data_IF_246820083070
#
_entry.id   IF_246820083070
#
_cell.length_a   1.000
_cell.length_b   1.000
_cell.length_c   1.000
_cell.angle_alpha   90.00
_cell.angle_beta   90.00
_cell.angle_gamma   90.00
#
_symmetry.space_group_name_H-M   'P 1'
#
loop_
_entity.id
_entity.type
_entity.pdbx_description
1 polymer ?
#
# COMPACT_ATOMS: atom_id res chain seq x y z
N UNK A 1 18.99 5.81 7.40
CA UNK A 1 17.97 6.09 8.51
C UNK A 1 17.31 4.62 9.69
N UNK A 2 17.51 4.40 10.75
CA UNK A 2 17.56 3.40 11.33
C UNK A 2 15.61 3.35 11.52
N UNK A 3 14.97 2.26 12.01
CA UNK A 3 13.51 2.45 11.59
C UNK A 3 12.84 3.49 13.05
N UNK A 4 11.84 3.82 12.58
CA UNK A 4 11.93 4.72 13.83
C UNK A 4 10.43 4.35 14.17
N UNK A 5 9.70 4.44 15.46
CA UNK A 5 8.48 4.08 15.51
C UNK A 5 8.00 5.42 16.59
N UNK A 6 6.96 6.31 16.15
CA UNK A 6 6.80 7.18 17.66
C UNK A 6 5.38 8.01 17.51
N UNK A 7 4.83 7.71 18.79
CA UNK A 7 3.35 7.88 18.92
C UNK A 7 3.60 9.29 19.78
N UNK A 8 2.63 10.55 19.33
CA UNK A 8 2.53 11.89 19.71
C UNK A 8 1.21 12.05 19.94
N UNK A 9 0.13 12.75 20.83
CA UNK A 9 -1.46 13.07 20.80
C UNK A 9 -1.98 12.01 20.19
N UNK A 10 -1.82 10.59 20.14
CA UNK A 10 -2.81 9.78 19.23
C UNK A 10 -2.31 9.61 17.56
N UNK A 11 -1.49 9.99 17.68
CA UNK A 11 -1.00 9.91 16.48
C UNK A 11 0.39 9.03 16.58
N UNK A 12 0.58 8.05 14.98
CA UNK A 12 1.62 7.40 15.35
C UNK A 12 2.29 7.26 13.97
N UNK A 13 3.67 7.52 14.36
CA UNK A 13 4.48 7.81 12.78
C UNK A 13 5.27 6.50 12.72
N UNK A 14 5.66 6.05 11.66
CA UNK A 14 5.94 4.44 11.59
C UNK A 14 7.37 5.24 10.31
N UNK A 15 8.64 5.19 11.03
CA UNK A 15 9.24 5.21 9.64
C UNK A 15 9.92 4.01 9.58
N UNK A 16 10.29 2.94 8.36
CA UNK A 16 10.72 1.83 8.34
C UNK A 16 11.77 2.05 6.89
N UNK A 17 13.18 1.40 6.89
CA UNK A 17 14.14 1.86 5.73
C UNK A 17 14.60 0.11 5.90
N UNK A 18 14.09 -0.42 4.70
CA UNK A 18 15.19 -1.81 3.90
C UNK A 18 15.82 -1.55 2.87
N UNK A 19 16.93 -2.08 2.66
CA UNK A 19 17.71 -2.94 1.28
C UNK A 19 17.69 -4.23 1.06
N UNK A 20 18.38 -4.85 -0.04
CA UNK A 20 18.54 -5.65 -0.96
C UNK A 20 19.67 -5.26 -1.88
N UNK A 21 20.79 -5.82 -1.56
CA UNK A 21 21.50 -5.81 -3.19
C UNK A 21 21.53 -7.22 -3.56
N UNK A 22 21.03 -7.28 -5.15
CA UNK A 22 20.70 -7.77 -5.80
C UNK A 22 22.01 -7.96 -6.73
N UNK A 23 22.72 -9.13 -7.34
CA UNK A 23 23.53 -9.60 -8.22
C UNK A 23 23.40 -8.97 -9.40
N UNK A 24 21.59 -8.73 -9.99
CA UNK A 24 21.24 -9.06 -11.50
C UNK A 24 20.55 -6.97 -11.68
N UNK A 25 19.75 -6.67 -9.99
CA UNK A 25 19.07 -5.47 -10.01
C UNK A 25 19.99 -5.13 -9.58
N UNK A 26 20.91 -4.39 -9.50
CA UNK A 26 21.85 -3.66 -8.01
C UNK A 26 21.31 -3.76 -6.79
N UNK A 27 21.12 -2.53 -6.25
CA UNK A 27 20.58 -2.20 -4.48
C UNK A 27 19.28 -1.73 -5.15
N UNK A 28 18.21 -2.55 -4.28
CA UNK A 28 17.13 -1.77 -4.42
C UNK A 28 16.90 -1.82 -2.71
N UNK A 29 16.19 -0.53 -2.64
CA UNK A 29 15.53 0.14 -1.27
C UNK A 29 14.10 0.59 -1.28
N UNK A 30 13.95 0.09 -0.27
CA UNK A 30 12.49 0.55 0.48
C UNK A 30 12.37 1.54 1.36
N UNK A 31 11.98 2.52 1.35
CA UNK A 31 11.48 3.48 2.30
C UNK A 31 9.94 3.51 2.56
N UNK A 32 9.66 3.44 3.77
CA UNK A 32 7.96 3.29 4.30
C UNK A 32 7.84 4.38 5.48
N UNK A 33 7.12 5.27 5.13
CA UNK A 33 6.49 6.13 5.98
C UNK A 33 5.12 5.72 6.25
N UNK A 34 4.51 5.57 7.55
CA UNK A 34 2.92 5.51 7.97
C UNK A 34 2.59 6.79 9.06
N UNK A 35 1.63 7.30 8.75
CA UNK A 35 1.13 8.33 9.46
C UNK A 35 -0.29 7.99 10.05
N UNK A 36 -0.75 7.38 11.13
CA UNK A 36 -2.05 7.23 11.71
C UNK A 36 -2.36 7.80 12.88
N UNK A 37 -3.49 8.38 12.44
CA UNK A 37 -4.27 8.65 14.38
C UNK A 37 -5.38 7.90 13.82
N UNK A 38 -5.84 6.53 14.91
CA UNK A 38 -7.48 6.07 15.17
C UNK A 38 -8.61 6.84 15.55
N UNK A 39 -8.08 7.71 16.17
CA UNK A 39 -9.30 8.67 16.29
C UNK A 39 -9.98 10.06 15.71
N UNK A 40 -8.88 10.69 14.34
CA UNK A 40 -9.87 11.29 13.51
C UNK A 40 -9.75 10.45 12.26
N UNK A 41 -9.38 9.14 12.18
CA UNK A 41 -9.50 8.33 11.04
C UNK A 41 -8.48 8.58 9.64
N UNK A 42 -7.09 9.00 10.17
CA UNK A 42 -6.03 9.20 9.31
C UNK A 42 -5.57 8.30 9.08
N UNK A 43 -5.09 7.72 8.16
CA UNK A 43 -4.29 7.33 7.78
C UNK A 43 -3.38 7.29 6.81
N UNK A 44 -2.03 7.82 6.47
CA UNK A 44 -1.70 7.97 5.36
C UNK A 44 -0.62 7.41 5.27
N UNK A 45 0.54 6.90 4.39
CA UNK A 45 1.17 6.31 4.14
C UNK A 45 2.09 6.80 2.95
N UNK A 46 3.62 6.53 2.67
CA UNK A 46 4.15 6.41 1.85
C UNK A 46 5.18 5.41 1.70
N UNK A 47 5.33 4.73 0.55
CA UNK A 47 5.77 3.57 0.14
C UNK A 47 7.22 4.50 -1.63
N UNK A 48 8.13 4.21 -1.25
CA UNK A 48 9.28 4.33 -2.11
C UNK A 48 10.07 3.37 -2.14
N UNK A 49 10.32 2.86 -3.43
CA UNK A 49 10.96 1.98 -3.80
C UNK A 49 12.23 2.55 -4.81
N UNK A 50 13.48 2.72 -4.58
CA UNK A 50 14.31 2.96 -5.63
C UNK A 50 15.11 1.95 -6.10
N UNK A 51 15.68 1.55 -7.16
CA UNK A 51 16.80 1.03 -7.94
C UNK A 51 18.34 1.90 -8.16
N UNK A 52 18.81 1.46 -7.65
CA UNK A 52 20.18 2.17 -7.97
C UNK A 52 20.28 3.44 -7.73
N UNK A 53 19.15 3.94 -6.48
CA UNK A 53 18.83 5.62 -6.42
C UNK A 53 18.18 5.77 -7.08
N UNK A 54 17.78 5.55 -8.63
CA UNK A 54 16.52 5.73 -9.23
C UNK A 54 15.25 5.30 -8.82
N UNK A 55 13.83 6.08 -8.82
CA UNK A 55 12.84 5.76 -8.66
C UNK A 55 12.16 4.35 -9.56
N UNK A 56 11.63 3.70 -8.56
CA UNK A 56 11.00 2.56 -9.57
C UNK A 56 9.75 2.55 -8.95
N UNK A 57 9.48 2.78 -8.10
CA UNK A 57 8.12 3.42 -8.05
C UNK A 57 7.65 3.60 -6.29
N UNK A 58 6.97 4.96 -6.53
CA UNK A 58 6.38 5.78 -5.12
C UNK A 58 4.50 5.24 -5.08
N UNK A 59 4.52 4.73 -4.07
CA UNK A 59 3.36 4.86 -3.76
C UNK A 59 2.55 5.54 -2.55
N UNK A 60 1.65 6.34 -2.70
CA UNK A 60 1.24 7.10 -1.77
C UNK A 60 -0.37 6.87 -1.29
N UNK A 61 -0.71 6.98 -0.36
CA UNK A 61 -1.88 7.04 0.16
C UNK A 61 -2.46 8.02 1.06
N UNK A 62 -3.45 8.95 1.21
CA UNK A 62 -3.62 9.96 2.08
C UNK A 62 -5.03 9.93 1.83
N UNK A 63 -5.39 10.15 3.37
CA UNK A 63 -6.70 10.55 3.92
C UNK A 63 -7.17 11.97 3.51
N UNK A 64 -8.33 11.96 3.29
CA UNK A 64 -9.09 13.06 2.62
C UNK A 64 -9.62 13.47 3.49
N UNK A 65 -10.60 12.38 3.63
CA UNK A 65 -12.21 12.23 5.20
C UNK A 65 -12.07 10.89 5.65
N UNK A 66 -12.80 10.58 6.14
CA UNK A 66 -12.87 9.35 7.08
C UNK A 66 -13.44 8.20 5.79
N UNK A 67 -13.99 8.94 5.17
CA UNK A 67 -15.12 7.75 3.86
C UNK A 67 -14.07 7.74 2.48
N UNK A 68 -13.06 9.51 2.49
CA UNK A 68 -12.61 8.88 1.25
C UNK A 68 -10.55 9.40 1.41
N UNK A 69 -10.02 8.69 0.19
CA UNK A 69 -8.59 8.64 0.35
C UNK A 69 -7.94 9.11 -1.11
N UNK A 70 -6.91 9.48 -1.19
CA UNK A 70 -6.12 9.40 -2.64
C UNK A 70 -5.09 9.01 -2.51
N UNK A 71 -5.15 8.22 -3.52
CA UNK A 71 -3.85 7.10 -4.19
C UNK A 71 -3.47 7.44 -5.45
N UNK A 72 -1.83 7.98 -4.63
CA UNK A 72 -1.00 8.48 -5.54
C UNK A 72 0.55 7.53 -6.36
N UNK A 73 0.57 7.19 -7.43
CA UNK A 73 1.77 6.64 -7.90
C UNK A 73 2.24 6.89 -8.77
N UNK A 74 3.76 6.70 -8.98
CA UNK A 74 4.61 7.48 -10.02
C UNK A 74 5.95 6.34 -10.05
N UNK A 75 6.05 5.58 -11.25
CA UNK A 75 6.29 4.55 -11.24
C UNK A 75 7.78 4.70 -12.57
N UNK A 76 8.69 4.44 -12.14
CA UNK A 76 10.02 4.33 -13.18
C UNK A 76 10.44 3.73 -14.40
N UNK A 77 11.26 3.89 -15.09
CA UNK A 77 10.91 3.32 -16.46
C UNK A 77 11.01 2.10 -16.59
N UNK A 78 11.23 1.22 -15.65
CA UNK A 78 11.86 -0.20 -15.21
C UNK A 78 10.62 -1.00 -15.07
N UNK A 79 9.53 -0.45 -14.72
CA UNK A 79 8.14 -0.68 -14.73
C UNK A 79 7.06 -0.33 -15.83
N UNK A 80 6.93 -1.16 -16.94
CA UNK A 80 6.16 -1.32 -17.78
C UNK A 80 5.02 -0.84 -18.06
N UNK A 81 3.83 -0.13 -18.48
CA UNK A 81 2.77 0.31 -18.72
C UNK A 81 2.00 1.16 -17.99
N UNK A 82 2.39 1.30 -17.01
CA UNK A 82 2.33 2.36 -16.31
C UNK A 82 3.29 3.34 -15.56
N UNK A 83 3.18 4.51 -15.75
CA UNK A 83 3.78 5.97 -15.45
C UNK A 83 3.40 6.63 -13.77
N UNK A 84 2.03 6.96 -14.04
CA UNK A 84 1.79 7.18 -12.69
C UNK A 84 0.24 6.86 -12.56
N UNK A 85 -0.28 6.80 -11.74
CA UNK A 85 -1.56 7.00 -10.97
C UNK A 85 -2.05 7.98 -10.01
N UNK A 86 -3.45 8.41 -10.25
CA UNK A 86 -3.91 9.98 -9.19
C UNK A 86 -5.25 9.37 -8.99
N UNK A 87 -5.92 8.60 -8.17
CA UNK A 87 -7.03 8.13 -8.10
C UNK A 87 -7.75 8.66 -6.53
N UNK A 88 -9.04 9.03 -6.53
CA UNK A 88 -9.85 9.53 -5.27
C UNK A 88 -10.63 8.04 -5.52
N UNK A 89 -10.64 7.45 -4.15
CA UNK A 89 -11.20 6.23 -3.59
C UNK A 89 -12.08 6.78 -2.67
N UNK A 90 -13.45 6.29 -2.18
CA UNK A 90 -14.67 6.38 -1.94
C UNK A 90 -14.93 4.93 -0.97
N UNK A 91 -14.96 5.22 0.39
CA UNK A 91 -15.22 4.11 1.13
C UNK A 91 -16.33 4.07 1.49
N UNK A 92 -17.30 3.39 1.10
CA UNK A 92 -18.72 3.25 2.30
C UNK A 92 -18.93 1.89 2.75
N UNK A 93 -19.07 1.64 3.82
CA UNK A 93 -19.07 0.22 4.26
C UNK A 93 -17.91 -0.83 4.13
N UNK A 94 -18.52 -2.20 3.08
CA UNK A 94 -17.67 -3.16 2.71
C UNK A 94 -17.11 -2.78 1.35
N UNK A 95 -17.31 -1.84 1.06
CA UNK A 95 -17.63 -1.20 -0.76
C UNK A 95 -16.56 -0.11 -1.16
N UNK A 96 -15.20 0.26 -1.88
CA UNK A 96 -14.67 1.02 -2.60
C UNK A 96 -14.76 1.30 -3.89
N UNK A 97 -15.52 2.43 -4.20
CA UNK A 97 -15.48 2.94 -5.17
C UNK A 97 -14.68 3.65 -6.02
N UNK A 98 -13.40 4.20 -6.45
CA UNK A 98 -13.20 5.16 -7.16
C UNK A 98 -12.47 5.94 -8.41
N UNK A 99 -12.65 7.18 -8.53
CA UNK A 99 -12.17 7.89 -9.96
C UNK A 99 -10.95 8.49 -9.85
N UNK A 100 -10.57 8.38 -11.02
CA UNK A 100 -9.58 9.24 -11.28
C UNK A 100 -8.69 9.00 -12.85
N UNK A 101 -7.41 8.98 -12.50
CA UNK A 101 -6.89 8.63 -13.65
C UNK A 101 -5.08 7.40 -13.39
N UNK A 102 -5.21 7.18 -14.44
CA UNK A 102 -4.18 6.36 -14.34
C UNK A 102 -3.33 5.94 -16.02
N UNK A 103 -1.98 6.64 -16.23
CA UNK A 103 -1.44 7.24 -17.17
C UNK A 103 -2.16 8.51 -18.20
N UNK A 104 -2.68 9.70 -17.30
CA UNK A 104 -3.63 10.64 -17.79
C UNK A 104 -4.96 9.97 -18.56
N UNK A 105 -4.86 8.90 -18.66
CA UNK A 105 -6.34 8.16 -18.88
C UNK A 105 -7.27 8.09 -17.88
N UNK A 106 -8.67 8.37 -17.93
CA UNK A 106 -9.65 8.48 -17.16
C UNK A 106 -10.17 6.74 -16.53
N UNK A 107 -10.02 6.90 -15.24
CA UNK A 107 -10.77 5.29 -14.99
C UNK A 107 -11.78 5.17 -13.67
N UNK A 108 -12.79 4.37 -13.71
CA UNK A 108 -13.38 4.29 -12.76
C UNK A 108 -13.17 2.36 -12.07
N UNK A 109 -13.55 2.65 -10.58
CA UNK A 109 -12.58 1.99 -9.82
C UNK A 109 -14.46 1.31 -8.93
N UNK A 110 -14.59 0.11 -9.49
CA UNK A 110 -15.48 -0.21 -7.73
C UNK A 110 -14.95 -2.11 -7.82
N UNK A 111 -15.10 -1.80 -6.68
CA UNK A 111 -14.46 -3.10 -5.77
C UNK A 111 -15.59 -3.37 -4.54
N UNK A 112 -16.32 -4.70 -4.17
CA UNK A 112 -17.00 -5.00 -2.93
C UNK A 112 -15.65 -6.03 -2.23
N UNK A 113 -15.28 -5.96 -1.13
CA UNK A 113 -14.39 -6.34 -0.34
C UNK A 113 -14.51 -7.87 -0.28
N UNK A 114 -13.18 -7.92 -1.31
CA UNK A 114 -12.87 -9.41 -1.34
C UNK A 114 -11.28 -9.31 -1.11
N UNK A 115 -10.57 -10.57 -0.10
CA UNK A 115 -9.30 -9.98 -0.06
C UNK A 115 -8.13 -10.31 -1.03
N UNK A 116 -7.92 -8.68 -0.98
CA UNK A 116 -6.41 -9.14 -2.75
C UNK A 116 -5.93 -10.08 -2.71
N UNK A 117 -5.56 -10.98 -2.75
CA UNK A 117 -4.47 -12.14 -2.62
C UNK A 117 -4.08 -12.14 -3.99
N UNK A 118 -2.93 -11.33 -4.29
CA UNK A 118 -2.23 -11.37 -5.33
C UNK A 118 -3.01 -10.42 -6.44
N UNK A 119 -1.54 -9.36 -6.52
CA UNK A 119 -2.04 -8.01 -7.45
C UNK A 119 -2.56 -8.36 -8.87
N UNK A 120 -2.91 -7.43 -9.25
CA UNK A 120 -2.63 -7.74 -11.51
C UNK A 120 -1.43 -7.87 -11.63
N UNK A 121 -1.26 -8.95 -12.58
CA UNK A 121 -0.17 -9.57 -12.91
C UNK A 121 -0.36 -9.09 -14.36
N UNK A 122 0.90 -10.01 -15.33
CA UNK A 122 1.12 -9.02 -16.40
C UNK A 122 -0.65 -9.27 -17.66
N UNK A 123 -1.31 -10.27 -16.82
CA UNK A 123 -2.28 -10.86 -17.54
C UNK A 123 -3.77 -10.04 -17.64
N UNK A 124 -3.03 -8.27 -17.44
CA UNK A 124 -4.33 -7.17 -17.63
C UNK A 124 -5.04 -7.26 -16.81
N UNK A 125 -5.46 -6.56 -16.37
CA UNK A 125 -6.64 -5.68 -15.34
C UNK A 125 -8.17 -6.40 -16.09
N UNK A 126 -8.38 -7.29 -15.99
CA UNK A 126 -9.68 -7.74 -16.33
C UNK A 126 -10.20 -9.27 -16.10
N UNK A 127 -10.33 -9.96 -14.77
CA UNK A 127 -10.68 -11.25 -14.77
C UNK A 127 -12.01 -11.30 -13.71
N UNK A 128 -13.28 -12.31 -13.90
CA UNK A 128 -14.20 -11.78 -13.82
C UNK A 128 -14.49 -12.60 -12.08
N UNK A 129 -13.24 -13.08 -11.99
CA UNK A 129 -13.76 -14.04 -10.16
C UNK A 129 -12.91 -12.94 -9.07
N UNK A 130 -14.62 -11.69 -8.56
CA UNK A 130 -14.21 -10.87 -7.57
C UNK A 130 -13.31 -10.23 -7.17
N UNK A 131 -12.64 -9.45 -8.02
CA UNK A 131 -11.04 -8.71 -8.10
C UNK A 131 -11.34 -7.10 -8.21
N UNK A 132 -10.85 -6.22 -7.55
CA UNK A 132 -10.55 -4.86 -8.05
C UNK A 132 -10.64 -4.34 -9.72
N UNK A 133 -11.85 -4.38 -10.29
CA UNK A 133 -12.12 -3.99 -11.63
C UNK A 133 -11.70 -2.46 -11.69
N UNK A 134 -10.78 -2.21 -12.61
CA UNK A 134 -10.11 -1.46 -13.45
C UNK A 134 -11.15 -0.74 -14.73
N UNK A 135 -11.85 -0.20 -14.86
CA UNK A 135 -12.28 -0.19 -16.01
C UNK A 135 -12.01 1.38 -16.22
N UNK A 136 -11.31 1.64 -17.43
CA UNK A 136 -10.97 2.66 -18.44
C UNK A 136 -12.27 2.93 -19.26
N UNK A 137 -12.56 4.12 -19.09
CA UNK A 137 -13.37 4.56 -19.78
C UNK A 137 -13.65 4.55 -21.34
N UNK A 138 -12.07 4.44 -22.02
CA UNK A 138 -12.04 3.91 -23.35
C UNK A 138 -12.16 2.64 -23.77
N UNK A 139 -12.36 1.44 -22.62
CA UNK A 139 -12.37 0.74 -22.83
C UNK A 139 -10.74 -0.57 -23.17
N UNK A 140 -9.75 0.27 -22.88
CA UNK A 140 -8.56 -0.28 -22.82
C UNK A 140 -7.91 -1.30 -21.02
N UNK A 141 -6.92 -2.06 -21.48
CA UNK A 141 -6.92 -2.62 -20.04
C UNK A 141 -5.69 -2.01 -19.84
N UNK A 142 -5.08 -2.23 -18.60
CA UNK A 142 -3.56 -1.86 -17.95
C UNK A 142 -3.17 -2.81 -18.01
N UNK A 143 -2.30 -3.03 -18.56
CA UNK A 143 -0.88 -4.32 -18.52
C UNK A 143 0.30 -3.89 -17.56
N UNK A 144 0.68 -3.71 -16.29
CA UNK A 144 1.79 -3.48 -15.93
C UNK A 144 2.55 -4.57 -16.17
N UNK A 145 3.73 -4.06 -16.68
CA UNK A 145 5.07 -5.39 -16.87
C UNK A 145 6.29 -5.28 -16.15
N UNK A 146 6.65 -6.02 -15.18
CA UNK A 146 7.78 -6.19 -14.77
C UNK A 146 9.00 -6.83 -14.95
N UNK A 147 10.20 -6.79 -15.47
CA UNK A 147 11.18 -7.93 -15.02
C UNK A 147 11.15 -9.03 -14.40
N UNK A 148 10.68 -10.55 -14.70
CA UNK A 148 10.97 -11.42 -13.81
C UNK A 148 11.93 -11.45 -12.29
N UNK A 149 13.29 -11.48 -12.63
CA UNK A 149 14.08 -10.67 -11.48
C UNK A 149 13.57 -10.29 -11.04
N UNK A 150 13.17 -8.84 -11.27
CA UNK A 150 13.22 -7.73 -10.84
C UNK A 150 12.00 -7.90 -9.90
N UNK A 151 10.77 -8.67 -10.39
CA UNK A 151 9.70 -9.17 -9.52
C UNK A 151 10.20 -9.58 -8.18
N UNK A 152 10.79 -10.70 -8.63
CA UNK A 152 11.31 -11.91 -7.22
C UNK A 152 12.47 -11.40 -6.44
N UNK A 153 13.15 -10.08 -7.16
CA UNK A 153 14.05 -9.22 -5.73
C UNK A 153 12.90 -8.21 -4.53
N UNK A 154 12.30 -7.36 -5.82
CA UNK A 154 11.26 -6.66 -5.13
C UNK A 154 10.18 -7.86 -4.08
N UNK A 155 9.69 -8.51 -4.28
CA UNK A 155 8.93 -10.10 -3.32
C UNK A 155 9.85 -10.17 -1.95
N UNK A 156 11.63 -10.12 -2.37
CA UNK A 156 12.64 -10.38 -0.98
C UNK A 156 12.90 -8.89 -0.74
N UNK A 157 12.58 -8.07 -1.39
CA UNK A 157 12.94 -6.62 -0.31
C UNK A 157 11.76 -6.20 0.69
N UNK A 158 10.46 -6.87 0.11
CA UNK A 158 9.15 -6.37 0.59
C UNK A 158 8.85 -7.28 1.75
N UNK A 159 9.40 -8.47 1.59
CA UNK A 159 9.17 -9.73 3.10
C UNK A 159 10.32 -9.14 3.58
N UNK A 160 11.56 -8.58 3.76
CA UNK A 160 12.56 -8.29 4.77
C UNK A 160 11.91 -6.62 5.10
N UNK A 161 11.38 -5.65 4.73
CA UNK A 161 10.48 -4.97 5.22
C UNK A 161 9.02 -5.02 6.24
N UNK A 162 8.44 -5.81 5.58
CA UNK A 162 7.78 -7.04 6.17
C UNK A 162 7.59 -7.75 7.81
N UNK A 163 9.11 -8.24 7.85
CA UNK A 163 10.01 -8.47 9.23
C UNK A 163 10.09 -7.25 10.32
N UNK A 164 10.64 -6.52 9.67
CA UNK A 164 11.56 -5.11 10.07
C UNK A 164 10.05 -4.32 10.95
N UNK A 165 9.47 -4.33 10.64
CA UNK A 165 7.67 -3.54 10.52
C UNK A 165 6.93 -4.65 11.65
N UNK A 166 7.10 -5.91 11.37
CA UNK A 166 6.42 -6.89 12.84
C UNK A 166 7.23 -6.71 13.88
N UNK A 167 8.42 -6.68 14.06
CA UNK A 167 9.82 -6.38 14.86
C UNK A 167 9.35 -5.64 15.43
N UNK A 168 8.91 -4.26 14.96
CA UNK A 168 8.89 -2.64 15.58
C UNK A 168 7.32 -2.31 16.63
N UNK A 169 6.37 -3.91 15.90
CA UNK A 169 5.00 -3.76 16.43
C UNK A 169 4.61 -4.72 18.02
N UNK A 170 6.12 -5.77 17.78
CA UNK A 170 5.81 -6.90 18.61
C UNK A 170 6.74 -5.86 19.67
N UNK A 171 7.63 -5.56 19.63
CA UNK A 171 8.29 -4.62 20.90
C UNK A 171 7.75 -3.48 21.62
N UNK A 172 6.12 -2.96 20.84
CA UNK A 172 5.56 -2.07 22.14
C UNK A 172 4.39 -2.80 22.29
N UNK A 173 4.63 -4.31 22.65
CA UNK A 173 3.42 -5.28 23.42
C UNK A 173 3.44 -5.53 24.30
N UNK A 174 4.85 -5.13 24.95
CA UNK A 174 5.59 -5.72 26.11
C UNK A 174 4.85 -4.69 27.29
N UNK A 175 3.43 -5.10 27.57
CA UNK A 175 3.01 -5.08 29.11
C UNK A 175 1.64 -4.32 28.72
N UNK A 176 0.46 -3.82 27.83
CA UNK A 176 -0.71 -3.43 27.57
C UNK A 176 -1.96 -4.00 27.95
N UNK A 177 -2.37 -3.60 28.30
CA UNK A 177 -4.09 -4.04 28.63
C UNK A 177 -4.08 -4.82 27.62
N UNK A 178 -5.70 -5.86 27.51
CA UNK A 178 -6.43 -6.39 25.76
C UNK A 178 -6.47 -5.05 24.92
N UNK A 179 -6.53 -4.42 23.37
CA UNK A 179 -6.63 -3.66 22.75
C UNK A 179 -8.26 -3.26 22.98
N UNK A 180 -8.63 -2.05 22.89
CA UNK A 180 -10.12 -1.56 22.92
C UNK A 180 -10.53 -2.55 21.94
N UNK A 181 -11.97 -3.07 21.81
CA UNK A 181 -12.45 -3.96 20.59
C UNK A 181 -12.70 -2.56 19.53
N UNK A 182 -13.29 -1.69 19.72
CA UNK A 182 -13.63 -0.47 18.67
C UNK A 182 -12.08 0.23 18.54
N UNK A 183 -11.20 0.29 18.82
CA UNK A 183 -9.83 0.43 18.45
C UNK A 183 -9.20 -0.40 17.48
N UNK A 184 -9.36 -1.64 17.86
CA UNK A 184 -9.27 -3.24 16.69
C UNK A 184 -9.65 -3.02 14.93
N UNK A 185 -11.34 -2.81 15.46
CA UNK A 185 -12.20 -2.68 13.95
C UNK A 185 -11.92 -1.46 13.40
N UNK A 186 -11.28 -0.51 13.90
CA UNK A 186 -10.78 0.74 12.94
C UNK A 186 -9.63 0.27 12.85
N UNK A 187 -8.88 -0.01 13.22
CA UNK A 187 -7.16 -0.95 12.35
C UNK A 187 -7.55 -1.78 11.25
N UNK A 188 -8.71 -2.86 11.35
CA UNK A 188 -9.00 -3.66 10.56
C UNK A 188 -9.49 -2.80 9.56
N UNK A 189 -10.38 -1.76 9.63
CA UNK A 189 -11.17 -1.08 8.58
C UNK A 189 -10.09 -0.19 7.96
N UNK A 190 -8.69 0.33 8.32
CA UNK A 190 -7.71 0.99 7.79
C UNK A 190 -6.92 -0.04 6.87
N UNK A 191 -7.03 -1.61 7.65
CA UNK A 191 -5.83 -2.29 6.79
C UNK A 191 -6.53 -3.03 5.78
N UNK A 192 -8.00 -2.96 5.81
CA UNK A 192 -9.28 -3.27 4.80
C UNK A 192 -9.07 -1.79 3.38
N UNK A 193 -9.25 -1.23 3.57
CA UNK A 193 -9.58 0.00 3.30
C UNK A 193 -7.85 0.20 1.52
N UNK A 194 -6.73 -0.20 2.82
CA UNK A 194 -5.85 0.09 2.36
C UNK A 194 -5.44 -1.16 1.51
N UNK A 195 -5.76 -1.95 1.73
CA UNK A 195 -5.64 -3.58 0.81
C UNK A 195 -6.82 -3.37 -0.18
N UNK A 196 -7.68 -2.80 -0.41
CA UNK A 196 -8.75 -2.32 -1.17
C UNK A 196 -8.26 -1.22 -2.22
N UNK A 197 -7.43 -0.58 -1.80
CA UNK A 197 -6.81 0.62 -2.50
C UNK A 197 -5.57 0.00 -3.43
N UNK A 198 -4.88 -0.62 -2.56
CA UNK A 198 -3.92 -1.44 -3.15
C UNK A 198 -3.98 -2.26 -4.43
N UNK A 199 -5.14 -2.78 -4.51
CA UNK A 199 -5.29 -3.77 -5.16
C UNK A 199 -5.06 -3.43 -6.58
N UNK A 200 -4.98 -2.60 -7.02
CA UNK A 200 -4.09 -2.37 -8.53
C UNK A 200 -2.63 -2.24 -8.19
N UNK A 201 -2.18 -2.13 -7.57
CA UNK A 201 -0.46 -2.16 -7.02
C UNK A 201 -0.26 -2.76 -6.07
N UNK A 202 -1.09 -3.83 -5.82
CA UNK A 202 -0.81 -5.22 -4.70
C UNK A 202 0.49 -5.37 -4.45
N UNK A 203 1.20 -5.85 -5.29
CA UNK A 203 3.05 -6.28 -5.56
C UNK A 203 3.59 -4.78 -4.29
N UNK A 204 3.24 -4.07 -4.71
CA UNK A 204 4.07 -2.93 -3.65
C UNK A 204 3.41 -2.36 -3.07
N UNK A 205 2.29 -2.75 -2.63
CA UNK A 205 1.17 -1.79 -1.80
C UNK A 205 0.27 -2.71 -0.51
N UNK A 206 0.52 -4.22 -0.89
CA UNK A 206 -0.19 -4.71 0.27
C UNK A 206 0.77 -5.31 1.32
N UNK A 207 2.06 -5.09 1.69
CA UNK A 207 3.15 -5.04 2.75
C UNK A 207 2.87 -3.95 3.32
N UNK A 208 2.49 -2.48 2.97
CA UNK A 208 2.82 -1.40 3.66
C UNK A 208 0.97 -1.34 4.20
N UNK A 209 -0.08 -2.08 3.58
CA UNK A 209 -1.31 -1.78 4.23
C UNK A 209 -1.47 -3.16 5.73
N UNK A 210 -0.05 -4.03 5.67
CA UNK A 210 -0.42 -5.01 6.66
C UNK A 210 0.36 -4.46 7.94
N UNK A 211 1.40 -3.31 7.31
CA UNK A 211 2.17 -3.03 8.24
C UNK A 211 1.31 -1.97 9.21
N UNK A 212 0.79 -0.73 8.46
CA UNK A 212 -0.51 0.21 8.88
C UNK A 212 -1.17 -0.72 9.93
N UNK A 213 -1.73 -1.87 9.73
CA UNK A 213 -2.91 -2.70 10.55
C UNK A 213 -1.73 -3.72 11.82
N UNK A 214 -0.34 -3.63 11.64
CA UNK A 214 -0.20 -3.83 12.78
C UNK A 214 0.29 -2.99 13.39
N UNK A 215 0.62 -1.89 13.18
CA UNK A 215 1.22 -0.63 14.00
C UNK A 215 -0.03 0.11 14.92
N UNK A 216 -1.59 0.59 13.64
CA UNK A 216 -2.55 0.65 14.55
C UNK A 216 -2.95 -0.61 15.25
N UNK A 217 -3.00 -1.74 15.71
CA UNK A 217 -3.68 -2.71 16.53
C UNK A 217 -2.26 -2.22 17.79
N UNK A 218 -0.91 -1.93 17.49
CA UNK A 218 0.06 -2.06 18.61
C UNK A 218 -0.25 -0.87 19.05
N UNK A 219 -0.76 0.10 18.68
CA UNK A 219 -1.17 1.39 19.24
C UNK A 219 -2.47 1.75 19.93
N UNK A 220 -3.36 0.80 19.54
CA UNK A 220 -4.56 0.31 20.62
C UNK A 220 -3.77 -0.49 21.79
#
# INVERSE_FOLDING_TARGET
MPSLLRTVNGTTALFATTSLKSKTEGILSANFELVTNARSGISDFILNITQNACNLATIKLKSLSPTKSRLTASFGKQVRGISSANIVLTHKNSYVSGHGCINKKKVVLSQTHSGCKEGCGCKGCGSSNGRLKVKFLNGTKLKICMDKTLKAALKRLISKLSRIIKRLGDHSRRGGAAPDPACLARCIRISTICQAACGIFAIFCIPACLAAQAICIATC
#
